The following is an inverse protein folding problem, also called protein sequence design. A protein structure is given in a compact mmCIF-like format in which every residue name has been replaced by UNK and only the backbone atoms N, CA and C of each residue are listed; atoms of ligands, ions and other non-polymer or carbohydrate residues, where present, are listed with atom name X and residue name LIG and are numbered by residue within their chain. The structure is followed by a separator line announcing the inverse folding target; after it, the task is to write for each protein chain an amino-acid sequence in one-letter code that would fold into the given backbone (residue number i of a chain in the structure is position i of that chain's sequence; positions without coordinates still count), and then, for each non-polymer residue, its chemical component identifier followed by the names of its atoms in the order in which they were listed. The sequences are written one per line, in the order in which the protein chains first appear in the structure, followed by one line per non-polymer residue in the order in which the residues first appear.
data_IF_003901671933
#
_entry.id   IF_003901671933
#
_cell.length_a   1.000
_cell.length_b   1.000
_cell.length_c   1.000
_cell.angle_alpha   90.00
_cell.angle_beta   90.00
_cell.angle_gamma   90.00
#
_symmetry.space_group_name_H-M   'P 1'
#
loop_
_entity.id
_entity.type
_entity.pdbx_description
1 polymer ?
#
# COMPACT_ATOMS: atom_id res chain seq x y z
N UNK A 1 43.35 -70.18 3.21
CA UNK A 1 42.57 -69.03 3.95
C UNK A 1 43.54 -67.51 3.92
N UNK A 2 43.83 -66.42 3.20
CA UNK A 2 44.77 -65.79 2.73
C UNK A 2 44.45 -64.50 3.92
N UNK A 3 44.95 -63.85 4.76
CA UNK A 3 44.78 -62.85 5.41
C UNK A 3 45.46 -61.62 4.83
N UNK A 4 44.39 -60.19 4.85
CA UNK A 4 44.82 -58.67 3.98
C UNK A 4 43.67 -58.08 4.80
N UNK A 5 43.84 -57.63 5.54
CA UNK A 5 44.53 -56.11 6.26
C UNK A 5 43.98 -54.94 5.45
N UNK A 6 43.56 -53.50 6.40
CA UNK A 6 42.98 -52.03 5.66
C UNK A 6 41.62 -52.16 4.95
N UNK A 7 40.90 -51.06 5.58
CA UNK A 7 41.23 -49.75 6.05
C UNK A 7 39.60 -49.15 6.05
N UNK A 8 39.24 -47.82 6.83
CA UNK A 8 38.21 -47.17 6.94
C UNK A 8 36.98 -47.04 7.19
N UNK A 9 36.71 -46.56 8.69
CA UNK A 9 35.38 -46.21 8.88
C UNK A 9 35.30 -45.10 8.64
N UNK A 10 33.51 -44.99 8.30
CA UNK A 10 32.87 -43.83 8.41
C UNK A 10 31.90 -42.98 9.17
N UNK A 11 32.36 -42.41 9.77
CA UNK A 11 31.85 -41.75 11.30
C UNK A 11 30.57 -40.96 10.72
N UNK A 12 29.54 -41.25 10.92
CA UNK A 12 28.43 -40.52 10.63
C UNK A 12 28.49 -39.23 11.27
N UNK A 13 28.63 -38.14 10.65
CA UNK A 13 28.59 -36.75 11.07
C UNK A 13 27.18 -36.01 10.89
N UNK A 14 26.96 -36.48 12.26
CA UNK A 14 25.40 -35.58 12.92
C UNK A 14 25.74 -33.80 12.68
N UNK A 15 25.42 -33.70 11.73
CA UNK A 15 25.28 -31.77 11.35
C UNK A 15 24.33 -31.38 12.40
N UNK A 16 24.31 -30.67 13.15
CA UNK A 16 23.60 -30.25 14.01
C UNK A 16 23.72 -28.77 13.42
N UNK A 17 22.26 -28.56 12.46
CA UNK A 17 22.05 -26.86 12.01
C UNK A 17 21.56 -26.09 13.33
N UNK A 18 22.71 -25.20 12.85
CA UNK A 18 22.47 -24.01 14.16
C UNK A 18 21.03 -23.40 12.87
N UNK A 19 19.57 -23.65 13.39
CA UNK A 19 19.07 -22.47 13.40
C UNK A 19 19.21 -21.56 13.82
N UNK A 20 20.25 -19.83 13.26
CA UNK A 20 20.09 -18.77 13.72
C UNK A 20 18.76 -18.08 13.45
N UNK A 21 18.02 -17.66 14.43
CA UNK A 21 16.67 -17.06 14.63
C UNK A 21 16.73 -16.41 13.63
N UNK A 22 16.46 -16.33 12.66
CA UNK A 22 15.71 -15.04 11.79
C UNK A 22 14.99 -13.91 12.50
N UNK A 23 15.79 -12.17 12.97
CA UNK A 23 15.57 -11.48 13.33
C UNK A 23 14.29 -11.41 12.73
N UNK A 24 12.89 -11.46 12.69
CA UNK A 24 11.68 -11.06 12.20
C UNK A 24 12.40 -9.35 12.34
N UNK A 25 12.17 -8.99 10.81
CA UNK A 25 11.76 -7.85 10.44
C UNK A 25 10.43 -7.26 10.85
N UNK A 26 10.42 -6.45 12.28
CA UNK A 26 9.47 -6.41 13.02
C UNK A 26 8.74 -5.60 11.85
N UNK A 27 7.15 -5.53 11.18
CA UNK A 27 6.65 -4.71 10.64
C UNK A 27 6.41 -3.61 11.26
N UNK A 28 7.01 -2.45 11.04
CA UNK A 28 6.61 -1.43 11.94
C UNK A 28 5.44 -1.16 11.54
N UNK A 29 4.95 -1.23 12.84
CA UNK A 29 3.22 -0.75 12.07
C UNK A 29 3.43 0.91 11.90
N UNK A 30 2.22 0.96 10.22
CA UNK A 30 2.31 2.15 9.93
C UNK A 30 1.74 3.30 11.42
N UNK A 31 2.45 4.42 11.52
CA UNK A 31 1.71 5.15 12.30
C UNK A 31 0.54 5.37 13.09
N UNK A 32 0.13 4.95 14.30
CA UNK A 32 -1.37 4.09 14.49
C UNK A 32 -2.15 5.01 13.50
N UNK A 33 -2.82 4.13 13.18
CA UNK A 33 -3.86 4.85 12.17
C UNK A 33 -5.39 4.99 13.18
N UNK A 34 -5.42 6.93 12.75
CA UNK A 34 -5.98 7.26 13.35
C UNK A 34 -7.67 7.18 12.44
N UNK A 35 -8.51 7.09 13.23
CA UNK A 35 -9.91 6.70 12.58
C UNK A 35 -10.44 7.59 11.73
N UNK A 36 -11.20 7.57 10.93
CA UNK A 36 -11.58 9.32 10.22
C UNK A 36 -13.09 9.25 10.82
N UNK A 37 -13.31 9.85 11.74
CA UNK A 37 -14.19 11.34 12.20
C UNK A 37 -14.93 12.16 11.72
N UNK A 38 -16.25 12.15 12.12
CA UNK A 38 -17.07 13.76 11.31
C UNK A 38 -16.39 14.87 11.33
N UNK A 39 -15.60 14.76 12.54
CA UNK A 39 -15.07 16.16 13.11
C UNK A 39 -13.68 16.46 11.88
N UNK A 40 -12.69 15.12 12.30
CA UNK A 40 -11.87 14.84 10.84
C UNK A 40 -12.01 15.52 9.34
N UNK A 41 -13.38 14.55 9.54
CA UNK A 41 -13.79 15.46 8.02
C UNK A 41 -14.27 16.76 7.94
N UNK A 42 -14.80 17.21 8.49
CA UNK A 42 -15.17 18.34 8.96
C UNK A 42 -13.68 19.60 8.94
N UNK A 43 -12.50 19.21 9.80
CA UNK A 43 -11.70 19.84 9.38
C UNK A 43 -10.45 18.90 9.53
N UNK A 44 -9.87 18.75 8.36
CA UNK A 44 -8.77 17.53 8.31
C UNK A 44 -7.57 18.21 8.42
N UNK A 45 -6.58 16.96 8.92
CA UNK A 45 -4.99 17.92 8.91
C UNK A 45 -4.78 17.96 8.01
N UNK A 46 -3.62 19.20 7.76
CA UNK A 46 -2.83 19.04 6.45
C UNK A 46 -2.05 18.36 5.92
N UNK A 47 -1.64 17.01 6.41
CA UNK A 47 -1.15 15.99 6.23
C UNK A 47 -1.86 14.70 5.64
N UNK A 48 -3.07 14.99 5.64
CA UNK A 48 -4.17 14.31 5.57
C UNK A 48 -4.99 14.82 4.11
N UNK A 49 -5.33 13.76 3.31
CA UNK A 49 -6.10 13.76 2.53
C UNK A 49 -7.27 12.60 2.34
N UNK A 50 -8.59 13.54 3.27
CA UNK A 50 -9.37 11.93 3.76
C UNK A 50 -11.13 12.25 2.41
N UNK A 51 -10.54 13.74 2.01
CA UNK A 51 -11.79 13.29 0.76
C UNK A 51 -11.09 13.41 -1.09
N UNK A 52 -12.22 13.22 -1.92
CA UNK A 52 -12.08 13.11 -3.34
C UNK A 52 -11.60 14.39 -3.72
N UNK A 53 -11.73 15.63 -2.91
CA UNK A 53 -11.03 16.63 -3.31
C UNK A 53 -10.33 17.55 -2.50
N UNK A 54 -10.11 16.96 -0.64
CA UNK A 54 -9.34 17.07 -0.02
C UNK A 54 -10.38 17.65 1.13
N UNK A 55 -11.21 18.43 1.24
CA UNK A 55 -12.29 19.01 1.99
C UNK A 55 -13.68 18.98 1.78
N UNK A 56 -14.42 19.43 2.42
CA UNK A 56 -16.04 18.96 2.14
C UNK A 56 -16.55 20.60 1.32
N UNK A 57 -15.91 21.60 1.17
CA UNK A 57 -16.18 22.17 0.19
C UNK A 57 -15.61 22.26 -1.44
N UNK A 58 -14.60 21.55 -1.58
CA UNK A 58 -14.73 20.47 -2.71
C UNK A 58 -13.77 21.26 -3.31
N UNK A 59 -12.83 22.02 -2.74
CA UNK A 59 -11.84 23.43 -3.86
C UNK A 59 -10.70 22.66 -4.45
N UNK A 60 -10.00 21.20 -3.89
CA UNK A 60 -8.85 20.27 -4.16
C UNK A 60 -7.78 21.75 -3.79
N UNK A 61 -7.63 21.92 -2.43
CA UNK A 61 -6.21 23.19 -2.62
C UNK A 61 -5.97 22.56 -1.14
N UNK A 62 -4.67 22.41 -0.96
CA UNK A 62 -3.61 21.81 0.43
C UNK A 62 -3.06 23.17 0.68
N UNK A 63 -3.21 23.26 2.33
CA UNK A 63 -2.32 24.23 2.81
C UNK A 63 -0.98 23.79 2.77
N UNK A 64 -0.76 23.31 2.57
CA UNK A 64 0.68 22.98 2.95
C UNK A 64 1.96 23.36 1.45
N UNK A 65 2.76 23.98 2.55
CA UNK A 65 3.65 24.91 1.81
C UNK A 65 5.03 24.65 1.63
N UNK A 66 5.46 23.33 1.96
CA UNK A 66 6.83 22.66 1.39
C UNK A 66 7.50 22.93 0.26
N UNK A 67 6.49 22.64 -0.81
CA UNK A 67 6.68 23.04 -2.24
C UNK A 67 5.87 23.72 -2.56
N UNK A 68 7.40 24.75 -3.45
CA UNK A 68 6.48 26.17 -4.14
C UNK A 68 7.56 26.10 -5.30
N UNK A 69 6.79 27.53 -5.56
CA UNK A 69 7.28 28.22 -6.84
C UNK A 69 8.88 28.72 -7.31
N UNK A 70 9.81 28.81 -5.85
CA UNK A 70 11.26 29.01 -5.91
C UNK A 70 11.82 27.58 -5.86
N UNK A 71 11.01 26.44 -5.39
CA UNK A 71 11.52 25.39 -5.04
C UNK A 71 10.94 24.00 -6.33
N UNK A 72 10.00 23.98 -6.55
CA UNK A 72 9.52 22.95 -7.76
C UNK A 72 10.48 22.31 -8.46
N UNK A 73 11.54 23.26 -9.35
CA UNK A 73 12.01 23.24 -10.04
C UNK A 73 12.87 21.65 -9.69
N UNK A 74 13.10 21.38 -8.52
CA UNK A 74 14.15 20.48 -7.45
C UNK A 74 12.90 19.24 -7.24
N UNK A 75 11.93 19.11 -7.71
CA UNK A 75 11.09 17.66 -7.66
C UNK A 75 11.46 16.30 -8.26
N UNK A 76 11.82 15.46 -7.89
CA UNK A 76 12.10 14.30 -8.14
C UNK A 76 11.18 13.27 -7.95
N UNK A 77 10.52 11.78 -8.90
CA UNK A 77 10.17 11.09 -8.45
C UNK A 77 11.03 10.24 -7.10
N UNK A 78 10.21 10.06 -5.96
CA UNK A 78 10.55 9.22 -5.07
C UNK A 78 10.35 7.75 -4.86
N UNK A 79 9.10 7.73 -5.64
CA UNK A 79 8.61 6.04 -5.57
C UNK A 79 8.03 6.06 -6.66
N UNK A 80 7.50 4.84 -7.83
CA UNK A 80 6.53 4.51 -8.58
C UNK A 80 6.12 3.11 -8.46
N UNK A 81 4.19 2.95 -8.17
CA UNK A 81 3.93 1.63 -8.64
C UNK A 81 3.38 1.09 -9.07
N UNK A 82 2.87 0.20 -9.86
CA UNK A 82 2.37 -0.35 -11.08
C UNK A 82 1.56 -1.26 -10.38
N UNK A 83 0.01 -0.99 -10.71
CA UNK A 83 -1.40 -1.00 -10.51
C UNK A 83 -1.61 -2.48 -11.07
N UNK A 84 -0.67 -3.14 -11.98
CA UNK A 84 -0.87 -4.26 -12.37
C UNK A 84 -2.49 -4.69 -13.78
N UNK A 85 -2.91 -3.71 -13.70
CA UNK A 85 -3.79 -3.46 -14.20
C UNK A 85 -4.21 -2.54 -15.42
N UNK A 86 -4.56 -2.30 -16.91
CA UNK A 86 -4.39 -1.51 -17.68
C UNK A 86 -6.26 -1.15 -17.64
N UNK A 87 -5.71 0.16 -18.23
CA UNK A 87 -7.18 1.18 -18.39
C UNK A 87 -7.26 2.39 -17.70
N UNK A 88 -8.48 3.06 -17.85
CA UNK A 88 -8.18 4.46 -17.35
C UNK A 88 -8.30 4.82 -15.85
N UNK A 89 -7.30 5.21 -15.29
CA UNK A 89 -7.46 5.41 -13.81
C UNK A 89 -7.43 6.73 -14.11
N UNK A 90 -8.83 6.82 -12.85
CA UNK A 90 -8.94 7.91 -12.32
C UNK A 90 -9.16 8.59 -10.57
N UNK A 91 -9.03 7.46 -10.16
CA UNK A 91 -8.85 7.50 -8.94
C UNK A 91 -7.76 8.75 -8.12
N UNK A 92 -8.58 9.31 -7.47
CA UNK A 92 -7.74 10.17 -6.49
C UNK A 92 -7.35 9.50 -4.92
N UNK A 93 -6.30 9.56 -4.97
CA UNK A 93 -5.64 8.78 -4.26
C UNK A 93 -5.88 9.67 -2.49
N UNK A 94 -6.51 8.61 -1.78
CA UNK A 94 -6.90 9.09 -0.37
C UNK A 94 -6.09 8.34 1.05
N UNK A 95 -5.38 9.89 1.39
CA UNK A 95 -4.35 9.35 2.09
C UNK A 95 -4.50 9.56 3.90
N UNK A 96 -4.41 8.57 4.70
CA UNK A 96 -4.70 9.05 6.10
C UNK A 96 -3.55 8.06 6.91
N UNK A 97 -3.12 9.20 7.54
CA UNK A 97 -1.80 8.62 8.60
C UNK A 97 -0.65 7.98 8.08
N UNK A 98 -0.26 8.65 6.61
CA UNK A 98 0.55 8.00 5.53
C UNK A 98 0.29 6.55 4.95
N UNK A 99 -1.32 5.84 5.36
CA UNK A 99 -1.84 5.45 4.10
C UNK A 99 -2.50 5.55 3.58
N UNK A 100 -1.92 5.43 2.02
CA UNK A 100 -2.25 5.85 0.61
C UNK A 100 -3.65 4.61 0.28
N UNK A 101 -4.63 4.95 0.00
CA UNK A 101 -5.88 4.12 -0.74
C UNK A 101 -5.65 4.64 -2.46
N UNK A 102 -6.15 3.82 -3.43
CA UNK A 102 -5.99 3.76 -4.33
C UNK A 102 -7.25 2.66 -5.28
N UNK A 103 -8.15 3.31 -6.40
CA UNK A 103 -8.80 2.09 -6.58
C UNK A 103 -8.36 2.28 -8.15
N UNK A 104 -8.24 0.87 -8.77
CA UNK A 104 -7.94 0.63 -10.27
C UNK A 104 -9.28 0.75 -10.93
N UNK A 105 -8.89 0.80 -12.20
CA UNK A 105 -10.17 -0.06 -12.94
C UNK A 105 -10.02 -1.37 -12.61
N UNK A 106 -11.20 -1.84 -13.23
CA UNK A 106 -11.67 -3.24 -12.58
C UNK A 106 -12.09 -3.47 -11.05
N UNK A 107 -12.23 -2.51 -10.26
CA UNK A 107 -12.68 -2.51 -9.02
C UNK A 107 -11.68 -3.04 -7.95
N UNK A 108 -10.39 -2.97 -8.48
CA UNK A 108 -9.04 -3.59 -6.92
C UNK A 108 -9.14 -2.26 -6.34
N UNK A 109 -9.07 -2.20 -4.80
CA UNK A 109 -8.17 -1.41 -3.94
C UNK A 109 -6.51 -1.55 -3.15
N UNK A 110 -5.72 -1.03 -3.93
CA UNK A 110 -4.66 -0.76 -3.47
C UNK A 110 -4.12 -0.03 -1.83
N UNK A 111 -3.92 -0.27 -0.85
CA UNK A 111 -3.20 0.11 0.32
C UNK A 111 -1.74 -0.11 0.54
N UNK A 112 -0.95 1.15 0.29
CA UNK A 112 -0.08 1.60 -0.04
C UNK A 112 0.63 2.33 1.26
N UNK A 113 2.22 2.24 1.71
CA UNK A 113 2.75 3.06 2.62
C UNK A 113 2.88 4.22 1.86
N UNK A 114 2.60 5.59 1.98
CA UNK A 114 2.44 6.72 0.85
C UNK A 114 4.17 7.12 1.18
N UNK A 115 4.74 6.90 2.43
CA UNK A 115 6.50 7.42 2.36
C UNK A 115 7.27 6.45 1.27
N UNK A 116 6.81 5.04 1.55
CA UNK A 116 7.95 4.12 0.63
C UNK A 116 7.36 3.61 -0.31
N UNK A 117 6.27 3.46 -0.15
CA UNK A 117 5.99 3.03 -1.72
C UNK A 117 4.97 1.91 -1.75
N UNK A 118 5.28 0.87 -0.92
CA UNK A 118 5.23 -0.49 -0.24
C UNK A 118 4.21 -0.99 -0.48
N UNK A 119 3.51 -1.71 -0.88
CA UNK A 119 1.99 -2.68 -0.53
C UNK A 119 2.15 -3.15 0.82
N UNK A 120 0.91 -2.68 1.13
CA UNK A 120 0.18 -3.08 2.80
C UNK A 120 -0.68 -3.78 2.50
N UNK A 121 -1.50 -3.61 1.64
CA UNK A 121 -2.52 -4.48 0.50
C UNK A 121 -3.26 -4.31 -0.17
N UNK A 122 -4.16 -5.51 -1.02
CA UNK A 122 -4.53 -5.47 -1.94
C UNK A 122 -5.79 -6.02 -2.02
N UNK A 123 -7.12 -5.59 -2.39
CA UNK A 123 -8.59 -6.18 -2.20
C UNK A 123 -8.82 -6.20 -3.74
N UNK A 124 -9.34 -7.30 -4.29
CA UNK A 124 -10.20 -7.68 -5.48
C UNK A 124 -11.27 -7.80 -5.54
N UNK A 125 -11.61 -7.23 -6.09
CA UNK A 125 -13.52 -7.34 -6.32
C UNK A 125 -13.67 -7.87 -7.69
N UNK A 126 -14.32 -8.98 -7.85
CA UNK A 126 -15.22 -9.65 -9.21
C UNK A 126 -16.00 -8.66 -9.76
N UNK A 127 -16.16 -8.02 -10.49
CA UNK A 127 -17.22 -7.49 -11.30
C UNK A 127 -18.38 -8.57 -11.86
N UNK A 128 -19.64 -8.65 -11.83
CA UNK A 128 -20.37 -9.14 -12.60
C UNK A 128 -20.19 -9.08 -13.54
N UNK A 129 -19.99 -10.65 -14.41
CA UNK A 129 -20.58 -10.97 -16.40
C UNK A 129 -21.20 -9.87 -16.81
N UNK A 130 -22.54 -9.76 -16.32
CA UNK A 130 -23.17 -9.35 -16.66
C UNK A 130 -23.10 -7.23 -16.91
N UNK A 131 -21.89 -6.77 -16.21
CA UNK A 131 -21.80 -5.46 -15.79
C UNK A 131 -21.91 -4.70 -17.26
N UNK A 132 -22.01 -3.63 -17.54
CA UNK A 132 -22.46 -3.06 -19.22
C UNK A 132 -21.87 -1.61 -18.41
N UNK A 133 -20.45 -1.09 -18.67
CA UNK A 133 -20.12 -0.28 -18.44
C UNK A 133 -19.11 -0.04 -19.61
N UNK A 134 -18.78 0.76 -19.95
CA UNK A 134 -18.77 2.19 -21.67
C UNK A 134 -16.77 1.94 -21.12
N UNK A 135 -16.64 1.97 -19.80
CA UNK A 135 -15.23 2.16 -19.47
C UNK A 135 -15.48 1.79 -17.82
N UNK A 136 -14.38 0.41 -17.24
CA UNK A 136 -14.45 -0.13 -16.83
C UNK A 136 -13.46 1.04 -15.45
N UNK A 137 -13.84 2.29 -15.28
CA UNK A 137 -13.01 2.91 -14.26
C UNK A 137 -13.60 3.08 -13.20
N UNK A 138 -12.79 3.43 -11.98
CA UNK A 138 -13.46 3.68 -10.55
C UNK A 138 -12.50 5.53 -9.83
N UNK A 139 -13.25 5.88 -9.60
CA UNK A 139 -12.94 7.57 -8.92
C UNK A 139 -12.55 7.24 -7.52
N UNK A 140 -12.96 6.01 -6.84
CA UNK A 140 -12.01 6.55 -5.81
C UNK A 140 -12.29 5.72 -4.33
N UNK A 141 -12.28 5.74 -3.19
CA UNK A 141 -12.60 5.62 -2.02
C UNK A 141 -13.13 6.47 -1.18
N UNK A 142 -14.12 6.34 0.06
CA UNK A 142 -13.76 7.12 0.67
C UNK A 142 -13.89 6.19 2.26
N UNK A 143 -12.89 6.98 3.41
CA UNK A 143 -12.68 6.80 4.52
C UNK A 143 -13.94 6.75 5.54
N UNK A 144 -14.08 5.77 6.53
CA UNK A 144 -14.83 6.36 8.09
C UNK A 144 -14.28 5.53 8.71
N UNK A 145 -14.31 5.78 9.92
CA UNK A 145 -13.47 4.76 10.96
C UNK A 145 -12.81 4.21 10.95
N UNK A 146 -12.68 3.14 10.51
CA UNK A 146 -11.34 2.13 10.44
C UNK A 146 -11.83 1.51 9.27
N UNK A 147 -12.48 2.05 8.44
CA UNK A 147 -12.94 1.27 6.99
C UNK A 147 -12.93 2.01 5.87
N UNK A 148 -12.71 1.46 4.88
CA UNK A 148 -12.39 2.03 3.59
C UNK A 148 -13.40 1.36 2.13
N UNK A 149 -14.32 2.63 1.64
CA UNK A 149 -15.33 2.36 1.25
C UNK A 149 -15.33 2.37 -0.24
N UNK A 150 -15.56 1.09 -1.27
CA UNK A 150 -15.78 1.05 -2.53
C UNK A 150 -16.90 0.90 -3.25
N UNK A 151 -17.23 2.08 -4.22
CA UNK A 151 -18.91 2.04 -4.90
C UNK A 151 -17.79 0.91 -5.93
N UNK A 152 -18.70 -0.12 -6.36
CA UNK A 152 -18.66 -1.35 -7.11
C UNK A 152 -19.74 -1.43 -8.68
#
# INVERSE_FOLDING_TARGET
MKLDRYSIAIRLILLAGLIAPRAGIAQQSPGSYRPVTDERLKAPEPENWLFYRGTYDGWGYSPLEQINSENVQFLAPVWAFSTGVNGGHEAVPIVNDGVMFVTTPGNQVIAIDARSGDLMWLYLHELAEDVIAYHYTNRGVELYGDKVFMAT
#
